data_IF_772789707540
#
_entry.id   IF_772789707540
#
_cell.length_a   1.000
_cell.length_b   1.000
_cell.length_c   1.000
_cell.angle_alpha   90.00
_cell.angle_beta   90.00
_cell.angle_gamma   90.00
#
_symmetry.space_group_name_H-M   'P 1'
#
loop_
_entity.id
_entity.type
_entity.pdbx_description
1 polymer ?
#
# COMPACT_ATOMS: atom_id res chain seq x y z
N UNK A 1 18.98 45.40 -26.04
CA UNK A 1 18.08 44.43 -26.75
C UNK A 1 17.78 44.26 -27.90
N UNK A 2 17.57 43.66 -29.00
CA UNK A 2 17.50 43.71 -30.32
C UNK A 2 16.18 42.88 -30.51
N UNK A 3 15.40 43.74 -31.67
CA UNK A 3 14.13 42.96 -31.28
C UNK A 3 14.12 41.69 -31.71
N UNK A 4 14.72 41.00 -31.59
CA UNK A 4 14.78 39.03 -31.79
C UNK A 4 15.12 38.82 -30.48
N UNK A 5 15.84 39.48 -29.62
CA UNK A 5 16.09 39.43 -27.64
C UNK A 5 14.41 39.36 -27.35
N UNK A 6 13.60 40.78 -27.76
CA UNK A 6 12.36 40.63 -27.43
C UNK A 6 10.98 39.86 -27.63
N UNK A 7 11.30 39.47 -29.09
CA UNK A 7 9.86 38.59 -29.49
C UNK A 7 10.75 37.04 -28.55
N UNK A 8 12.13 37.13 -28.22
CA UNK A 8 11.78 35.64 -27.89
C UNK A 8 11.78 35.61 -26.67
N UNK A 9 11.99 36.42 -25.95
CA UNK A 9 11.44 37.00 -24.20
C UNK A 9 9.96 36.97 -24.08
N UNK A 10 9.02 37.56 -24.94
CA UNK A 10 7.72 37.31 -25.16
C UNK A 10 7.20 35.71 -25.60
N UNK A 11 8.02 34.95 -26.23
CA UNK A 11 7.68 33.57 -26.92
C UNK A 11 7.81 33.20 -25.10
N UNK A 12 9.00 33.46 -24.49
CA UNK A 12 8.90 32.18 -23.45
C UNK A 12 8.07 32.87 -22.51
N UNK A 13 7.93 34.01 -22.37
CA UNK A 13 6.80 34.62 -21.16
C UNK A 13 5.49 33.60 -21.45
N UNK A 14 4.95 33.90 -22.94
CA UNK A 14 3.75 33.31 -23.41
C UNK A 14 3.34 31.95 -22.67
N UNK A 15 4.62 31.12 -23.14
CA UNK A 15 4.85 29.71 -23.07
C UNK A 15 4.79 29.27 -21.48
N UNK A 16 5.59 30.12 -20.76
CA UNK A 16 5.46 29.82 -19.19
C UNK A 16 3.93 29.63 -18.59
N UNK A 17 3.39 31.09 -19.13
CA UNK A 17 1.63 31.10 -18.88
C UNK A 17 0.58 29.88 -19.47
N UNK A 18 1.11 29.81 -20.63
CA UNK A 18 0.50 28.49 -21.20
C UNK A 18 0.79 27.46 -19.91
N UNK A 19 1.61 26.90 -19.89
CA UNK A 19 2.18 25.91 -18.95
C UNK A 19 1.53 25.96 -17.41
N UNK A 20 1.56 27.32 -17.43
CA UNK A 20 1.18 27.51 -15.91
C UNK A 20 -0.54 27.35 -15.75
N UNK A 21 -0.95 28.08 -17.12
CA UNK A 21 -3.02 27.51 -16.82
C UNK A 21 -2.70 26.34 -17.04
N UNK A 22 -2.50 25.15 -18.53
CA UNK A 22 -2.33 24.28 -18.66
C UNK A 22 -2.34 23.52 -16.85
N UNK A 23 -1.46 23.53 -16.18
CA UNK A 23 -1.10 23.19 -14.79
C UNK A 23 -1.98 23.22 -13.68
N UNK A 24 -2.31 24.21 -13.67
CA UNK A 24 -3.37 24.51 -12.96
C UNK A 24 -4.56 23.78 -12.99
N UNK A 25 -5.38 24.00 -14.54
CA UNK A 25 -6.21 23.44 -15.09
C UNK A 25 -6.24 21.51 -14.41
N UNK A 26 -5.32 21.34 -15.25
CA UNK A 26 -4.84 19.80 -14.59
C UNK A 26 -4.77 19.39 -13.24
N UNK A 27 -4.10 20.06 -12.42
CA UNK A 27 -4.40 19.92 -10.70
C UNK A 27 -6.06 20.15 -10.29
N UNK A 28 -6.79 20.99 -11.15
CA UNK A 28 -7.93 20.94 -10.06
C UNK A 28 -8.71 19.64 -10.54
N UNK A 29 -8.35 19.21 -11.68
CA UNK A 29 -9.25 17.69 -12.70
C UNK A 29 -8.84 16.95 -11.55
N UNK A 30 -7.55 16.39 -11.31
CA UNK A 30 -7.06 15.37 -10.52
C UNK A 30 -7.30 15.25 -9.43
N UNK A 31 -7.35 16.55 -8.71
CA UNK A 31 -7.32 16.33 -7.22
C UNK A 31 -9.08 16.32 -7.21
N UNK A 32 -10.61 16.36 -7.86
CA UNK A 32 -11.16 15.91 -7.77
C UNK A 32 -11.67 14.17 -7.86
N UNK A 33 -10.44 13.91 -9.07
CA UNK A 33 -10.84 12.67 -9.04
C UNK A 33 -10.60 11.92 -7.77
N UNK A 34 -9.28 12.31 -7.14
CA UNK A 34 -8.63 11.52 -6.19
C UNK A 34 -9.76 11.83 -4.87
N UNK A 35 -10.17 13.20 -4.47
CA UNK A 35 -11.09 12.89 -3.66
C UNK A 35 -12.20 12.12 -3.62
N UNK A 36 -13.00 11.76 -4.85
CA UNK A 36 -13.59 10.37 -5.35
C UNK A 36 -13.25 9.29 -4.61
N UNK A 37 -11.79 8.86 -5.14
CA UNK A 37 -10.94 7.97 -4.73
C UNK A 37 -11.15 7.73 -3.01
N UNK A 38 -10.78 9.01 -2.95
CA UNK A 38 -10.37 8.14 -1.31
C UNK A 38 -11.51 8.11 -0.52
N UNK A 39 -12.56 8.80 -1.02
CA UNK A 39 -13.74 8.78 -0.54
C UNK A 39 -13.98 7.04 -0.67
N UNK A 40 -14.26 6.95 -1.87
CA UNK A 40 -14.55 5.33 -2.16
C UNK A 40 -14.06 4.59 -1.48
N UNK A 41 -12.89 4.07 -1.50
CA UNK A 41 -12.03 3.78 -0.30
C UNK A 41 -12.36 3.06 0.74
N UNK A 42 -12.38 4.74 1.27
CA UNK A 42 -12.96 4.68 2.84
C UNK A 42 -14.15 4.54 3.03
N UNK A 43 -14.84 4.28 1.94
CA UNK A 43 -16.67 3.84 2.61
C UNK A 43 -16.66 1.97 2.02
N UNK A 44 -15.58 1.72 1.38
CA UNK A 44 -15.65 0.22 1.10
C UNK A 44 -14.71 0.03 2.37
N UNK A 45 -13.61 0.44 3.08
CA UNK A 45 -12.89 -0.18 4.19
C UNK A 45 -14.45 0.00 5.02
N UNK A 46 -14.85 0.99 5.86
CA UNK A 46 -15.41 0.74 7.07
C UNK A 46 -17.18 0.11 6.68
N UNK A 47 -17.36 0.01 5.28
CA UNK A 47 -18.77 -1.46 5.04
C UNK A 47 -17.53 -2.46 5.37
N UNK A 48 -16.28 -2.60 5.21
CA UNK A 48 -15.97 -4.59 5.29
C UNK A 48 -15.51 -4.66 6.76
N UNK A 49 -15.09 -3.63 7.32
CA UNK A 49 -14.26 -3.75 8.97
C UNK A 49 -15.31 -2.96 10.02
N UNK A 50 -16.15 -2.16 9.57
CA UNK A 50 -17.56 -2.26 10.58
C UNK A 50 -16.97 -1.70 11.66
N UNK A 51 -16.04 -0.20 11.66
CA UNK A 51 -15.11 -0.60 13.18
C UNK A 51 -16.27 0.12 13.99
N UNK A 52 -15.79 -0.02 15.38
CA UNK A 52 -16.59 0.96 16.71
C UNK A 52 -16.16 2.28 16.77
N UNK A 53 -15.01 2.58 16.65
CA UNK A 53 -13.85 3.29 16.66
C UNK A 53 -13.00 3.78 15.72
N UNK A 54 -12.74 4.95 15.11
CA UNK A 54 -11.96 5.57 13.69
C UNK A 54 -10.97 6.44 13.83
N UNK A 55 -10.24 6.90 13.24
CA UNK A 55 -9.44 7.61 13.29
C UNK A 55 -8.46 8.00 12.44
N UNK A 56 -8.36 9.07 11.95
CA UNK A 56 -7.60 9.58 10.10
C UNK A 56 -6.96 10.59 10.72
N UNK A 57 -5.41 10.21 9.84
CA UNK A 57 -4.69 11.20 9.84
C UNK A 57 -4.32 11.62 8.47
N UNK A 58 -4.48 12.68 8.05
CA UNK A 58 -3.95 12.64 6.38
C UNK A 58 -2.83 12.83 6.38
N UNK A 59 -2.09 12.21 5.19
CA UNK A 59 -0.37 12.79 5.34
C UNK A 59 0.02 13.71 4.27
N UNK A 60 -1.23 14.97 3.65
CA UNK A 60 -0.59 15.88 3.17
C UNK A 60 -1.83 15.88 2.21
N UNK A 61 -3.05 16.31 2.43
CA UNK A 61 -4.64 16.13 1.98
C UNK A 61 -5.18 15.12 0.41
N UNK A 62 -4.22 15.46 -0.59
CA UNK A 62 -3.71 14.27 -1.82
C UNK A 62 -2.67 13.11 -1.59
N UNK A 63 -1.86 13.50 -0.71
CA UNK A 63 -0.91 12.29 -0.33
C UNK A 63 -1.54 11.16 -0.18
N UNK A 64 -2.64 11.13 0.65
CA UNK A 64 -3.38 10.18 1.35
C UNK A 64 -3.36 9.73 2.53
N UNK A 65 -3.80 8.86 3.06
CA UNK A 65 -4.15 9.04 4.65
C UNK A 65 -3.11 7.89 5.52
N UNK A 66 -3.57 7.61 6.78
CA UNK A 66 -3.33 7.04 7.82
C UNK A 66 -4.95 6.74 8.67
N UNK A 67 -5.08 5.67 8.79
CA UNK A 67 -6.52 5.57 9.63
C UNK A 67 -6.06 4.28 10.67
N UNK A 68 -6.51 4.08 11.67
CA UNK A 68 -6.68 3.22 12.70
C UNK A 68 -8.31 2.94 13.50
N UNK A 69 -8.56 1.84 12.62
CA UNK A 69 -9.86 1.10 13.17
C UNK A 69 -9.92 0.30 14.62
N UNK A 70 -10.91 0.59 15.45
CA UNK A 70 -11.13 -0.53 16.51
C UNK A 70 -12.45 -1.21 16.05
N UNK A 71 -12.24 -2.50 15.68
CA UNK A 71 -13.30 -3.34 15.25
C UNK A 71 -14.01 -3.85 17.17
N UNK A 72 -15.02 -4.75 17.09
CA UNK A 72 -15.88 -5.47 17.94
C UNK A 72 -14.71 -6.36 18.55
N UNK A 73 -14.81 -7.01 19.35
CA UNK A 73 -13.86 -7.36 20.09
C UNK A 73 -12.36 -7.17 20.46
N UNK A 74 -12.31 -5.69 19.80
CA UNK A 74 -10.98 -4.98 20.51
C UNK A 74 -10.07 -5.45 19.46
N UNK A 75 -10.20 -6.13 17.80
CA UNK A 75 -8.91 -6.05 17.18
C UNK A 75 -8.93 -4.22 16.73
N UNK A 76 -7.42 -4.29 15.94
CA UNK A 76 -7.02 -3.08 15.56
C UNK A 76 -6.89 -3.38 13.96
N UNK A 77 -7.11 -3.04 13.53
CA UNK A 77 -6.60 -2.21 11.75
C UNK A 77 -6.03 -1.13 11.75
N UNK A 78 -4.98 -1.15 11.06
CA UNK A 78 -3.94 -0.28 11.01
C UNK A 78 -4.17 -0.24 9.25
N UNK A 79 -4.15 1.24 8.83
CA UNK A 79 -4.40 1.36 7.26
C UNK A 79 -3.61 2.20 6.94
N UNK A 80 -2.88 2.57 6.00
CA UNK A 80 -1.75 3.00 5.02
C UNK A 80 -2.54 3.74 3.36
N UNK A 81 -3.08 4.70 3.13
CA UNK A 81 -3.61 4.74 1.91
C UNK A 81 -2.52 5.49 1.69
N UNK A 82 -1.47 5.46 0.34
CA UNK A 82 -0.64 6.64 0.12
C UNK A 82 -0.56 6.48 -1.93
N UNK A 83 -0.75 7.66 -2.20
CA UNK A 83 -1.37 7.88 -3.77
C UNK A 83 -0.18 8.46 -4.65
N UNK A 84 -0.31 8.09 -5.58
CA UNK A 84 0.32 8.95 -6.47
C UNK A 84 0.18 10.24 -7.10
N UNK A 85 1.04 11.25 -6.99
CA UNK A 85 0.75 12.86 -7.08
C UNK A 85 0.19 12.85 -8.72
N UNK A 86 -0.92 12.60 -9.06
CA UNK A 86 -1.28 12.59 -10.31
C UNK A 86 -1.98 13.68 -10.92
N UNK A 87 -1.72 15.42 -9.74
CA UNK A 87 -2.17 16.39 -9.64
C UNK A 87 -1.11 17.56 -10.13
N UNK A 88 0.45 16.07 -10.15
CA UNK A 88 1.30 17.25 -10.64
C UNK A 88 1.93 16.77 -12.32
N UNK A 89 1.05 18.01 -13.23
CA UNK A 89 1.06 17.64 -14.32
C UNK A 89 2.51 16.99 -14.92
N UNK A 90 3.86 17.80 -14.57
CA UNK A 90 4.92 17.45 -14.97
C UNK A 90 5.99 16.50 -14.10
N UNK A 91 5.40 16.17 -13.06
CA UNK A 91 6.15 14.81 -12.14
C UNK A 91 5.15 13.52 -12.56
N UNK A 92 4.21 13.44 -12.88
CA UNK A 92 3.00 12.04 -13.03
C UNK A 92 3.66 11.59 -14.00
N UNK A 93 4.07 11.98 -15.11
CA UNK A 93 4.68 11.20 -16.31
C UNK A 93 6.24 10.25 -16.02
N UNK A 94 7.00 11.26 -14.98
CA UNK A 94 8.05 10.12 -14.96
C UNK A 94 7.96 9.03 -13.25
N UNK A 95 6.76 9.96 -12.27
CA UNK A 95 6.35 8.71 -11.25
C UNK A 95 5.74 7.34 -12.29
N UNK A 96 4.77 7.72 -13.50
CA UNK A 96 4.32 6.46 -14.00
C UNK A 96 5.28 5.31 -14.74
N UNK A 97 6.21 6.03 -15.21
CA UNK A 97 7.54 5.44 -15.99
C UNK A 97 8.46 4.77 -14.76
N UNK A 98 8.69 5.16 -13.18
CA UNK A 98 8.93 4.71 -12.68
C UNK A 98 8.14 3.56 -12.27
N UNK A 99 7.08 3.48 -12.55
CA UNK A 99 6.24 2.38 -12.56
C UNK A 99 5.38 2.49 -10.92
N UNK A 100 5.11 3.69 -10.35
CA UNK A 100 4.67 3.69 -9.07
C UNK A 100 2.93 3.90 -9.44
N UNK A 101 2.50 3.63 -8.39
CA UNK A 101 1.12 2.73 -8.20
C UNK A 101 0.64 3.20 -6.69
N UNK A 102 -0.53 3.79 -6.86
CA UNK A 102 -1.52 4.26 -5.08
C UNK A 102 -1.64 2.74 -4.97
N UNK A 103 -0.99 2.85 -3.24
CA UNK A 103 -0.90 1.86 -2.60
C UNK A 103 -1.58 1.46 -1.32
N UNK A 104 -2.90 0.54 -1.18
CA UNK A 104 -2.70 0.42 0.57
C UNK A 104 -2.66 -0.74 0.97
N UNK A 105 -1.84 -0.23 2.01
CA UNK A 105 -1.77 -1.38 3.10
C UNK A 105 -2.52 -1.55 4.61
N UNK A 106 -2.56 -3.17 4.76
CA UNK A 106 -3.92 -3.23 6.11
C UNK A 106 -2.61 -3.82 7.02
N UNK A 107 -2.87 -3.51 8.06
CA UNK A 107 -1.78 -4.00 8.88
C UNK A 107 -3.15 -4.75 9.92
N UNK A 108 -3.15 -5.68 10.33
CA UNK A 108 -4.63 -6.18 11.30
C UNK A 108 -3.67 -6.81 12.36
N UNK A 109 -4.51 -6.52 13.90
CA UNK A 109 -3.71 -7.31 14.92
C UNK A 109 -5.41 -7.85 15.53
N UNK A 110 -4.78 -8.84 15.85
CA UNK A 110 -6.11 -9.95 16.56
C UNK A 110 -6.01 -10.01 17.95
N UNK A 111 -7.21 -9.28 18.00
CA UNK A 111 -6.76 -9.42 20.29
C UNK A 111 -6.84 -11.15 20.61
N UNK A 112 -7.59 -11.58 19.75
CA UNK A 112 -8.22 -13.39 20.17
C UNK A 112 -7.27 -14.40 19.70
N UNK A 113 -6.50 -13.96 18.87
CA UNK A 113 -5.18 -14.66 18.09
C UNK A 113 -4.13 -14.00 18.14
N UNK A 114 -2.71 -15.39 18.00
CA UNK A 114 -1.12 -14.55 18.22
C UNK A 114 -0.53 -14.99 16.26
N UNK A 115 0.14 -14.36 15.93
CA UNK A 115 0.98 -14.49 14.72
C UNK A 115 1.47 -15.71 15.10
N UNK A 116 1.58 -16.99 14.31
CA UNK A 116 2.14 -17.97 14.42
C UNK A 116 3.90 -17.64 14.15
N UNK A 117 4.45 -16.90 13.30
CA UNK A 117 5.88 -16.67 13.22
C UNK A 117 5.86 -15.68 12.21
N UNK A 118 7.13 -15.42 11.93
CA UNK A 118 7.74 -14.52 11.07
C UNK A 118 8.25 -15.08 9.70
N UNK A 119 7.65 -14.67 8.86
CA UNK A 119 7.19 -14.55 7.05
C UNK A 119 7.29 -13.13 6.49
N UNK A 120 8.02 -12.60 5.86
CA UNK A 120 7.87 -11.68 4.96
C UNK A 120 7.75 -12.24 3.50
N UNK A 121 6.65 -11.17 2.66
CA UNK A 121 6.99 -11.63 1.09
C UNK A 121 7.40 -10.43 0.70
N UNK A 122 8.19 -9.86 -0.32
CA UNK A 122 8.00 -8.15 -1.25
C UNK A 122 8.16 -9.14 -3.00
N UNK A 123 8.06 -8.36 -3.78
CA UNK A 123 7.77 -7.86 -5.04
C UNK A 123 9.39 -8.05 -5.52
N UNK A 124 9.47 -9.12 -5.98
CA UNK A 124 11.12 -8.92 -6.86
C UNK A 124 11.23 -7.98 -7.58
N UNK A 125 12.97 -7.26 -7.39
CA UNK A 125 12.86 -6.10 -7.90
C UNK A 125 12.16 -4.54 -7.08
N UNK A 126 11.09 -4.83 -6.37
CA UNK A 126 11.13 -3.47 -5.92
C UNK A 126 11.98 -3.02 -4.71
N UNK A 127 12.56 -1.45 -5.47
CA UNK A 127 13.42 -0.74 -4.58
C UNK A 127 12.90 -0.60 -2.99
N UNK A 128 11.86 -0.05 -3.27
CA UNK A 128 10.75 0.12 -2.09
C UNK A 128 10.81 -0.50 -1.48
N UNK A 129 10.09 -1.40 -1.69
CA UNK A 129 9.51 -2.75 -0.31
C UNK A 129 10.80 -3.58 0.22
N UNK A 130 11.69 -3.45 -0.76
CA UNK A 130 13.08 -3.99 -0.04
C UNK A 130 13.78 -3.03 0.88
N UNK A 131 13.70 -1.61 0.92
CA UNK A 131 13.99 -0.95 1.63
C UNK A 131 13.39 -0.29 3.12
N UNK A 132 11.79 -0.61 3.02
CA UNK A 132 11.03 -0.99 4.00
C UNK A 132 10.97 -1.86 5.27
N UNK A 133 11.33 -3.21 4.08
CA UNK A 133 11.84 -4.31 4.95
C UNK A 133 12.89 -3.91 5.24
N UNK A 134 13.81 -3.81 4.48
CA UNK A 134 15.54 -4.03 5.45
C UNK A 134 15.38 -3.02 6.69
N UNK A 135 14.58 -1.85 6.89
CA UNK A 135 14.55 -0.82 7.57
C UNK A 135 13.79 -0.94 8.93
N UNK A 136 12.60 -2.01 8.66
CA UNK A 136 11.35 -2.95 9.69
C UNK A 136 11.73 -4.03 10.08
N UNK A 137 12.95 -4.73 9.44
CA UNK A 137 13.14 -6.20 10.07
C UNK A 137 14.61 -6.47 10.40
N UNK A 138 15.43 -5.38 10.04
CA UNK A 138 17.07 -5.15 9.99
C UNK A 138 17.71 -6.20 9.81
N UNK A 139 18.85 -6.86 10.55
CA UNK A 139 19.41 -7.90 10.57
C UNK A 139 19.08 -9.08 10.64
N UNK A 140 17.62 -9.25 11.22
CA UNK A 140 16.96 -10.26 11.27
C UNK A 140 16.72 -11.29 10.06
N UNK A 141 16.62 -10.24 9.21
CA UNK A 141 16.32 -10.89 7.57
C UNK A 141 17.20 -11.98 6.74
N UNK A 142 18.35 -11.40 6.97
CA UNK A 142 19.58 -12.43 7.08
C UNK A 142 19.74 -13.34 7.37
N UNK A 143 18.80 -13.70 8.51
CA UNK A 143 18.70 -14.88 9.46
C UNK A 143 17.74 -15.97 8.97
N UNK A 144 17.29 -15.42 8.38
CA UNK A 144 15.94 -16.34 7.20
C UNK A 144 16.05 -17.45 6.32
N UNK A 145 15.43 -18.27 5.83
CA UNK A 145 15.29 -18.34 4.58
C UNK A 145 14.55 -17.91 3.87
N UNK A 146 15.35 -18.35 2.59
CA UNK A 146 14.14 -17.33 1.49
C UNK A 146 13.86 -17.94 0.47
N UNK A 147 12.81 -17.99 -0.02
CA UNK A 147 12.51 -18.48 -1.61
C UNK A 147 11.90 -18.16 -2.33
N UNK A 148 12.01 -18.09 -3.92
CA UNK A 148 11.30 -17.52 -5.09
C UNK A 148 9.30 -17.95 -5.01
N UNK A 149 8.73 -17.35 -5.32
CA UNK A 149 6.95 -18.03 -5.72
C UNK A 149 6.97 -16.63 -6.92
N UNK A 150 5.82 -17.61 -7.90
CA UNK A 150 5.44 -17.02 -8.98
C UNK A 150 4.12 -16.37 -8.33
N UNK A 151 3.75 -15.29 -8.68
CA UNK A 151 1.80 -15.10 -8.36
C UNK A 151 1.86 -14.04 -9.33
N UNK A 152 0.93 -12.91 -9.49
CA UNK A 152 1.01 -11.84 -9.92
C UNK A 152 2.30 -11.36 -10.58
N UNK A 153 3.25 -11.04 -9.06
CA UNK A 153 4.35 -10.58 -9.37
C UNK A 153 5.46 -12.15 -9.25
N UNK A 154 6.67 -11.50 -9.50
CA UNK A 154 7.68 -12.22 -9.27
C UNK A 154 7.63 -11.71 -7.50
N UNK A 155 7.95 -13.19 -6.49
CA UNK A 155 8.62 -12.73 -5.10
C UNK A 155 9.11 -12.96 -4.55
N UNK A 156 9.70 -12.94 -3.50
CA UNK A 156 10.71 -13.34 -2.61
C UNK A 156 10.01 -13.33 -1.02
N UNK A 157 10.00 -14.77 -0.96
CA UNK A 157 9.24 -14.95 0.81
C UNK A 157 10.50 -15.58 1.75
N UNK A 158 10.37 -14.52 2.69
CA UNK A 158 11.77 -14.70 3.76
C UNK A 158 10.54 -15.23 5.17
N UNK A 159 11.20 -16.33 5.27
CA UNK A 159 10.38 -17.19 6.16
C UNK A 159 11.21 -17.94 7.58
N UNK A 160 10.81 -17.82 8.30
CA UNK A 160 11.25 -18.21 9.70
C UNK A 160 10.73 -20.04 9.97
N UNK A 161 9.36 -20.64 9.37
CA UNK A 161 9.22 -22.03 9.09
C UNK A 161 8.47 -22.43 8.32
N UNK A 162 8.96 -23.31 7.33
CA UNK A 162 8.33 -23.69 6.15
C UNK A 162 6.69 -23.94 5.68
N UNK A 163 6.16 -24.27 6.99
CA UNK A 163 4.97 -23.93 6.73
C UNK A 163 3.78 -22.80 6.57
N UNK A 164 4.54 -21.77 7.27
CA UNK A 164 4.17 -20.46 6.78
C UNK A 164 5.22 -19.87 5.15
N UNK A 165 5.69 -20.60 4.45
CA UNK A 165 6.41 -19.81 3.52
C UNK A 165 5.06 -20.87 2.39
N UNK A 166 4.41 -22.27 2.71
CA UNK A 166 3.62 -22.86 1.94
C UNK A 166 2.21 -22.07 1.69
N UNK A 167 2.07 -21.65 3.09
CA UNK A 167 0.68 -20.86 3.25
C UNK A 167 0.67 -19.45 2.07
N UNK A 168 1.98 -18.76 2.54
CA UNK A 168 2.15 -17.28 1.89
C UNK A 168 2.45 -17.91 -0.06
N UNK A 169 3.32 -18.70 -0.06
CA UNK A 169 3.34 -18.91 -1.89
C UNK A 169 2.00 -19.57 -2.08
N UNK A 170 1.49 -20.30 -1.47
CA UNK A 170 -0.04 -20.81 -2.26
C UNK A 170 -0.84 -19.85 -2.49
N UNK A 171 -1.15 -18.97 -1.15
CA UNK A 171 -2.15 -17.77 -1.36
C UNK A 171 -1.56 -16.78 -2.67
N UNK A 172 -0.62 -16.26 -2.90
CA UNK A 172 -0.23 -15.00 -3.81
C UNK A 172 -0.34 -16.15 -5.11
N UNK A 173 0.05 -17.59 -5.28
CA UNK A 173 0.41 -17.99 -6.37
C UNK A 173 -1.20 -18.36 -7.27
N UNK A 174 -2.51 -18.42 -6.22
CA UNK A 174 -3.33 -18.64 -5.90
C UNK A 174 -4.43 -17.58 -6.36
N UNK A 175 -3.50 -16.17 -6.13
CA UNK A 175 -4.27 -14.39 -6.68
C UNK A 175 -4.05 -14.29 -7.80
N UNK A 176 -4.50 -13.29 -8.47
CA UNK A 176 -4.48 -12.62 -9.22
C UNK A 176 -4.38 -11.48 -9.12
N UNK A 177 -4.68 -10.72 -7.49
CA UNK A 177 -4.11 -9.75 -7.41
C UNK A 177 -2.65 -9.28 -7.24
N UNK A 178 -2.34 -7.60 -7.28
CA UNK A 178 -1.11 -7.24 -7.52
C UNK A 178 -1.07 -6.50 -5.77
N UNK A 179 -0.48 -8.39 -5.07
CA UNK A 179 0.00 -7.69 -4.03
C UNK A 179 1.34 -7.74 -3.73
N UNK A 180 2.15 -6.52 -3.36
CA UNK A 180 3.54 -5.92 -2.84
C UNK A 180 4.14 -6.68 -2.10
N UNK A 181 3.56 -6.60 -0.74
CA UNK A 181 3.87 -7.19 0.17
C UNK A 181 3.51 -7.98 1.24
N UNK A 182 3.58 -8.61 2.08
CA UNK A 182 3.03 -9.43 2.83
C UNK A 182 4.64 -9.25 4.20
N UNK A 183 3.53 -8.91 5.93
CA UNK A 183 4.58 -8.89 6.78
C UNK A 183 4.17 -9.51 7.61
N UNK A 184 4.77 -10.26 8.74
CA UNK A 184 4.21 -10.42 10.12
C UNK A 184 5.11 -10.25 11.20
N UNK A 185 4.99 -9.51 11.92
CA UNK A 185 5.37 -9.17 13.24
C UNK A 185 4.86 -9.75 14.46
N UNK A 186 5.32 -10.69 14.84
CA UNK A 186 4.89 -11.46 15.85
C UNK A 186 5.17 -10.73 17.20
N UNK A 187 5.84 -9.74 17.53
CA UNK A 187 6.36 -9.22 18.72
C UNK A 187 5.16 -7.95 18.75
N UNK A 188 4.41 -7.27 17.90
CA UNK A 188 3.30 -6.78 17.72
C UNK A 188 2.43 -7.44 17.84
N UNK A 189 2.25 -8.48 17.37
CA UNK A 189 1.01 -9.59 17.02
C UNK A 189 0.10 -8.85 15.64
N UNK A 190 0.53 -8.50 14.72
CA UNK A 190 0.63 -8.06 13.54
C UNK A 190 0.51 -8.98 12.06
N UNK A 191 -0.19 -8.89 11.43
CA UNK A 191 -0.18 -9.56 10.01
C UNK A 191 -0.59 -8.50 8.79
N UNK A 192 0.20 -8.18 8.26
CA UNK A 192 0.03 -6.96 7.15
C UNK A 192 0.26 -7.16 5.94
N UNK A 193 -0.41 -6.52 4.99
CA UNK A 193 -0.17 -6.98 3.88
C UNK A 193 -0.33 -5.58 2.47
N UNK A 194 0.25 -5.27 1.77
CA UNK A 194 -0.10 -4.32 0.67
C UNK A 194 -0.39 -4.70 -0.67
N UNK A 195 -0.99 -3.68 -0.96
CA UNK A 195 -1.36 -3.96 -2.54
C UNK A 195 -1.23 -2.72 -3.59
N UNK A 196 -1.03 -2.84 -4.75
CA UNK A 196 -1.28 -1.63 -5.70
C UNK A 196 -2.92 -1.43 -5.92
N UNK A 197 -3.35 -0.64 -5.31
CA UNK A 197 -4.60 -0.02 -5.07
C UNK A 197 -5.59 -0.21 -6.23
N UNK A 198 -6.87 -0.75 -6.47
CA UNK A 198 -7.69 -0.72 -8.10
C UNK A 198 -8.94 -1.29 -7.22
N UNK A 199 -10.01 0.19 -7.15
CA UNK A 199 -11.11 0.21 -6.49
C UNK A 199 -11.96 -1.25 -7.31
N UNK A 200 -11.76 -2.27 -8.25
CA UNK A 200 -12.27 -3.15 -8.83
C UNK A 200 -11.92 -4.20 -8.33
N UNK A 201 -11.26 -4.56 -7.54
CA UNK A 201 -10.50 -5.69 -7.09
C UNK A 201 -10.19 -5.53 -5.28
N UNK A 202 -10.69 -4.15 -4.85
CA UNK A 202 -10.25 -4.23 -3.02
C UNK A 202 -11.56 -5.40 -2.16
N UNK A 203 -12.44 -4.89 -3.04
CA UNK A 203 -13.27 -6.51 -1.74
C UNK A 203 -12.41 -7.70 -2.25
N UNK A 204 -12.02 -8.00 -3.41
CA UNK A 204 -11.18 -9.46 -3.70
C UNK A 204 -9.89 -8.97 -2.27
N UNK A 205 -9.13 -8.29 -2.47
CA UNK A 205 -7.86 -7.62 -1.84
C UNK A 205 -8.44 -7.94 -0.19
N UNK A 206 -9.39 -7.36 0.04
CA UNK A 206 -9.41 -7.60 1.47
C UNK A 206 -10.06 -8.93 2.51
N UNK A 207 -10.56 -9.75 1.15
CA UNK A 207 -11.13 -11.16 1.40
C UNK A 207 -9.79 -12.23 1.15
N UNK A 208 -8.97 -11.68 0.48
CA UNK A 208 -7.18 -12.43 0.95
C UNK A 208 -6.84 -11.79 1.55
N UNK A 209 -6.80 -10.76 2.13
CA UNK A 209 -6.02 -10.42 3.45
C UNK A 209 -7.13 -11.02 4.99
N UNK A 210 -8.44 -11.00 4.72
CA UNK A 210 -8.80 -11.46 6.14
C UNK A 210 -8.42 -13.62 6.06
N UNK A 211 -8.33 -14.13 4.95
CA UNK A 211 -7.59 -16.10 4.97
C UNK A 211 -6.46 -15.55 5.37
N UNK A 212 -5.94 -14.74 4.91
CA UNK A 212 -4.39 -14.34 5.09
C UNK A 212 -3.93 -14.46 6.76
N UNK A 213 -4.82 -13.65 7.33
CA UNK A 213 -5.27 -13.46 8.95
C UNK A 213 -4.82 -15.08 9.62
N UNK A 214 -6.42 -15.48 8.68
CA UNK A 214 -6.72 -16.44 9.46
C UNK A 214 -5.36 -17.93 9.84
N UNK A 215 -4.78 -17.91 8.44
CA UNK A 215 -3.58 -19.13 8.12
C UNK A 215 -2.25 -18.60 8.92
N UNK A 216 -2.35 -17.11 9.07
CA UNK A 216 -1.06 -16.72 9.57
C UNK A 216 -0.88 -16.42 11.39
N UNK A 217 -2.36 -17.24 12.15
CA UNK A 217 -2.51 -17.14 13.32
C UNK A 217 -3.04 -18.01 13.71
N UNK A 218 -2.74 -18.12 15.13
CA UNK A 218 -3.43 -19.25 15.91
C UNK A 218 -4.43 -18.70 16.95
N UNK A 219 -5.30 -19.26 17.42
CA UNK A 219 -6.08 -19.01 18.35
C UNK A 219 -5.22 -18.83 20.00
N UNK A 220 -5.31 -17.55 20.67
CA UNK A 220 -4.64 -17.39 21.83
C UNK A 220 -5.15 -18.17 22.74
N UNK A 221 -4.18 -19.57 22.90
CA UNK A 221 -4.52 -20.15 24.39
C UNK A 221 -5.23 -19.27 25.31
N UNK A 222 -6.72 -19.29 25.66
CA UNK A 222 -7.21 -18.77 26.56
C UNK A 222 -6.85 -19.65 28.25
N UNK A 223 -6.08 -18.56 28.75
CA UNK A 223 -5.88 -18.89 30.18
C UNK A 223 -6.94 -19.17 30.66
N UNK A 224 -7.87 -19.88 31.52
CA UNK A 224 -8.78 -20.04 32.78
C UNK A 224 -7.87 -20.05 33.79
#
# INVERSE_FOLDING_TARGET
>A
MSIEDLLSLYGVIILIAILGAASAIWFFRQRRRLIVLLRDVVLALEKHFNPSSKEYQWLGYIVGFKARYVLPGKHRVYLLLTTVPRHSLLYYPFAKIAGRRDRLEIAFNPSDRVVAGEVYLVKKNSRVDNTVLRNSVGDRLDKMFSREVRGFYDYIVFYSDESLYDKVAGAVASSNLPVTMIATYPGQNIVSAAYDLSLSTLSEFLAFHERLVKELTVPRAVRK
#
